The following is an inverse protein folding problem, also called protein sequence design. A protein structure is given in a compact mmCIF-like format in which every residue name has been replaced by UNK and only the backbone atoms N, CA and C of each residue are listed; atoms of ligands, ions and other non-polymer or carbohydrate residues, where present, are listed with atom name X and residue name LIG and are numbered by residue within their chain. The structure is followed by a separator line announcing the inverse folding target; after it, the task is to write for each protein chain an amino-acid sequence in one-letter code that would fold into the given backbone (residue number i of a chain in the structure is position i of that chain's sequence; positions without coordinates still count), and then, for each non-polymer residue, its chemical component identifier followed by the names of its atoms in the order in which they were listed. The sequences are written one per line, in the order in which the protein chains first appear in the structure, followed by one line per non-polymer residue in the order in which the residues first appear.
data_IF_218190568558
#
_entry.id   IF_218190568558
#
_cell.length_a   1.000
_cell.length_b   1.000
_cell.length_c   1.000
_cell.angle_alpha   90.00
_cell.angle_beta   90.00
_cell.angle_gamma   90.00
#
_symmetry.space_group_name_H-M   'P 1'
#
loop_
_entity.id
_entity.type
_entity.pdbx_description
1 polymer ?
#
# COMPACT_ATOMS: atom_id res chain seq x y z
N UNK A 1 -19.43 44.70 29.04
CA UNK A 1 -19.93 43.67 27.35
C UNK A 1 -19.05 42.88 27.60
N UNK A 2 -19.65 41.82 27.36
CA UNK A 2 -18.79 40.69 27.47
C UNK A 2 -18.88 39.96 25.60
N UNK A 3 -17.28 39.94 25.14
CA UNK A 3 -17.56 39.39 24.11
C UNK A 3 -17.77 38.25 23.92
N UNK A 4 -18.72 38.01 23.28
CA UNK A 4 -18.85 36.33 23.21
C UNK A 4 -17.92 35.99 22.06
N UNK A 5 -16.85 35.35 22.59
CA UNK A 5 -15.90 34.57 21.55
C UNK A 5 -16.90 33.63 20.97
N UNK A 6 -17.26 34.37 19.77
CA UNK A 6 -18.01 33.27 18.43
C UNK A 6 -17.01 32.18 18.15
N UNK A 7 -17.44 30.87 19.05
CA UNK A 7 -16.85 29.71 18.77
C UNK A 7 -16.77 29.19 17.35
N UNK A 8 -15.50 29.46 16.51
CA UNK A 8 -15.19 29.58 15.19
C UNK A 8 -15.81 27.73 15.28
N UNK A 9 -16.16 28.23 13.79
CA UNK A 9 -16.70 26.34 13.45
C UNK A 9 -15.20 25.20 13.40
N UNK A 10 -15.21 24.13 14.29
CA UNK A 10 -14.23 23.79 13.71
C UNK A 10 -13.47 22.92 12.02
N UNK A 11 -14.76 23.06 11.55
CA UNK A 11 -14.59 23.17 10.06
C UNK A 11 -13.61 24.18 9.69
N UNK A 12 -14.05 25.44 9.66
CA UNK A 12 -13.35 26.37 9.32
C UNK A 12 -11.79 26.74 9.82
N UNK A 13 -11.35 26.34 11.31
CA UNK A 13 -10.19 26.32 11.48
C UNK A 13 -9.30 25.16 11.14
N UNK A 14 -10.24 24.10 10.68
CA UNK A 14 -9.34 22.84 9.74
C UNK A 14 -8.83 23.80 8.76
N UNK A 15 -9.66 24.42 7.68
CA UNK A 15 -9.52 24.73 6.36
C UNK A 15 -8.60 25.91 6.51
N UNK A 16 -8.31 27.09 7.87
CA UNK A 16 -7.51 27.72 8.00
C UNK A 16 -6.08 26.72 8.22
N UNK A 17 -5.73 25.92 9.02
CA UNK A 17 -4.77 25.27 9.17
C UNK A 17 -3.88 24.70 8.61
N UNK A 18 -4.80 23.69 6.96
CA UNK A 18 -4.71 23.39 5.68
C UNK A 18 -3.83 24.70 5.50
N UNK A 19 -4.60 26.07 5.16
CA UNK A 19 -4.23 27.34 4.05
C UNK A 19 -2.67 27.48 4.66
N UNK A 20 -2.79 27.60 6.15
CA UNK A 20 -1.25 27.49 6.58
C UNK A 20 -0.17 26.62 6.44
N UNK A 21 -0.40 25.92 6.38
CA UNK A 21 0.25 24.21 5.94
C UNK A 21 0.71 24.44 4.77
N UNK A 22 -0.44 24.93 3.83
CA UNK A 22 0.43 24.95 2.30
C UNK A 22 1.34 26.89 2.20
N UNK A 23 1.13 27.11 2.91
CA UNK A 23 2.06 28.06 2.75
C UNK A 23 3.44 27.58 3.85
N UNK A 24 3.24 26.26 4.70
CA UNK A 24 5.11 26.47 5.34
C UNK A 24 4.63 26.68 6.72
N UNK A 25 3.85 27.41 6.89
CA UNK A 25 3.33 28.15 7.71
C UNK A 25 2.97 26.92 9.59
N UNK A 26 3.71 25.69 9.64
CA UNK A 26 3.45 24.39 10.56
C UNK A 26 2.93 25.02 12.00
N UNK A 27 3.62 25.50 12.56
CA UNK A 27 3.43 25.85 13.98
C UNK A 27 2.22 27.11 13.95
N UNK A 28 2.20 27.83 13.38
CA UNK A 28 0.41 28.68 13.06
C UNK A 28 -0.74 27.38 12.73
N UNK A 29 -0.14 26.47 12.02
CA UNK A 29 -1.50 25.57 11.67
C UNK A 29 -1.76 24.29 12.57
N UNK A 30 -0.53 24.13 13.29
CA UNK A 30 -0.71 23.35 15.04
C UNK A 30 -1.63 24.04 15.79
N UNK A 31 -0.99 25.75 16.15
CA UNK A 31 -1.86 26.22 16.81
C UNK A 31 -3.61 26.47 16.31
N UNK A 32 -3.98 26.23 15.79
CA UNK A 32 -5.12 26.89 15.12
C UNK A 32 -5.59 24.99 15.28
N UNK A 33 -4.67 24.00 14.93
CA UNK A 33 -5.86 22.77 15.28
C UNK A 33 -5.76 22.80 16.70
N UNK A 34 -4.95 23.31 17.86
CA UNK A 34 -5.25 23.12 19.26
C UNK A 34 -6.02 23.39 19.59
N UNK A 35 -6.81 25.19 19.10
CA UNK A 35 -7.88 25.76 19.27
C UNK A 35 -9.04 24.75 19.34
N UNK A 36 -8.96 23.87 17.94
CA UNK A 36 -10.01 22.89 17.90
C UNK A 36 -9.74 22.39 19.36
N UNK A 37 -8.90 21.40 19.23
CA UNK A 37 -8.61 20.57 20.45
C UNK A 37 -9.26 20.37 21.79
N UNK A 38 -8.70 22.31 22.07
CA UNK A 38 -9.35 22.84 23.22
C UNK A 38 -10.51 22.34 23.31
N UNK A 39 -11.50 22.56 22.76
CA UNK A 39 -12.91 23.09 22.49
C UNK A 39 -13.24 21.42 22.80
N UNK A 40 -12.90 20.79 21.71
CA UNK A 40 -12.91 19.26 21.49
C UNK A 40 -12.11 18.27 21.36
N UNK A 41 -11.42 17.92 22.63
CA UNK A 41 -10.08 16.55 22.45
C UNK A 41 -10.62 15.92 21.38
N UNK A 42 -11.70 14.85 21.59
CA UNK A 42 -12.18 13.77 20.74
C UNK A 42 -12.30 13.82 19.61
N UNK A 43 -12.00 15.08 18.62
CA UNK A 43 -12.36 15.27 17.26
C UNK A 43 -11.48 14.52 16.33
N UNK A 44 -11.27 13.56 15.99
CA UNK A 44 -10.23 12.98 15.26
C UNK A 44 -10.40 13.88 14.16
N UNK A 45 -10.93 14.28 13.55
CA UNK A 45 -10.44 14.86 11.82
C UNK A 45 -9.04 15.82 12.42
N UNK A 46 -8.70 16.88 13.74
CA UNK A 46 -8.11 17.87 13.85
C UNK A 46 -6.85 16.63 14.50
N UNK A 47 -7.06 15.54 14.86
CA UNK A 47 -5.86 15.23 14.94
C UNK A 47 -5.23 14.14 14.03
N UNK A 48 -5.99 13.78 13.14
CA UNK A 48 -5.77 13.56 11.48
C UNK A 48 -4.90 14.55 10.64
N UNK A 49 -5.70 15.82 10.71
CA UNK A 49 -4.86 17.38 9.62
C UNK A 49 -3.37 17.48 10.58
N UNK A 50 -3.55 17.44 12.05
CA UNK A 50 -2.38 17.28 12.65
C UNK A 50 -1.03 16.34 12.18
N UNK A 51 -1.97 15.37 12.19
CA UNK A 51 -1.02 14.12 11.48
C UNK A 51 -0.06 14.33 10.31
N UNK A 52 -1.20 14.97 9.29
CA UNK A 52 -0.38 15.85 7.85
C UNK A 52 0.29 16.97 7.93
N UNK A 53 0.03 17.59 8.62
CA UNK A 53 1.12 18.42 8.92
C UNK A 53 2.10 18.30 9.62
N UNK A 54 2.38 17.57 10.56
CA UNK A 54 3.44 16.82 11.13
C UNK A 54 4.34 15.87 9.91
N UNK A 55 3.48 14.97 9.61
CA UNK A 55 4.21 14.58 8.43
C UNK A 55 4.94 14.97 6.76
N UNK A 56 4.36 15.97 6.45
CA UNK A 56 4.92 17.11 5.89
C UNK A 56 6.33 17.88 6.43
N UNK A 57 6.05 18.07 7.72
CA UNK A 57 7.08 19.14 8.60
C UNK A 57 8.36 18.13 9.25
N UNK A 58 8.54 16.90 8.42
CA UNK A 58 9.13 16.05 8.89
C UNK A 58 9.44 15.34 9.76
N UNK A 59 8.28 15.78 11.06
CA UNK A 59 8.13 15.61 12.68
C UNK A 59 7.17 14.24 12.81
N UNK A 60 8.27 13.49 12.42
CA UNK A 60 7.32 11.62 12.39
C UNK A 60 6.65 11.24 13.93
N UNK A 61 7.70 11.63 14.51
CA UNK A 61 7.00 10.58 15.92
C UNK A 61 5.42 11.26 16.75
N UNK A 62 5.14 12.42 16.40
CA UNK A 62 4.12 13.28 16.66
C UNK A 62 2.92 13.11 14.88
N UNK A 63 3.94 13.27 13.87
CA UNK A 63 2.85 12.80 13.09
C UNK A 63 2.07 11.21 13.28
N UNK A 64 2.80 10.00 14.24
CA UNK A 64 2.60 8.58 14.31
C UNK A 64 1.80 9.15 15.60
N UNK A 65 1.97 9.78 16.52
CA UNK A 65 1.30 10.17 17.92
C UNK A 65 -0.56 10.76 17.66
N UNK A 66 -0.53 11.52 16.36
CA UNK A 66 -1.55 12.70 15.36
C UNK A 66 -2.61 11.36 14.68
N UNK A 67 -1.95 10.51 14.09
CA UNK A 67 -2.51 9.66 13.21
C UNK A 67 -3.02 8.67 14.37
N UNK A 68 -2.65 7.85 15.20
CA UNK A 68 -2.65 7.29 16.28
C UNK A 68 -4.31 7.50 17.11
N UNK A 69 -3.86 8.89 17.41
CA UNK A 69 -5.18 9.38 18.22
C UNK A 69 -6.67 9.25 17.29
N UNK A 70 -6.09 9.75 16.09
CA UNK A 70 -7.62 9.43 15.09
C UNK A 70 -7.86 8.14 15.34
N UNK A 71 -7.23 7.71 15.13
CA UNK A 71 -7.76 5.80 14.91
C UNK A 71 -8.75 5.56 16.13
N UNK A 72 -8.02 5.73 17.70
CA UNK A 72 -8.58 5.65 18.85
C UNK A 72 -9.76 6.19 18.92
N UNK A 73 -9.67 7.15 18.54
CA UNK A 73 -11.23 8.34 18.34
C UNK A 73 -12.16 7.89 17.81
N UNK A 74 -11.89 7.79 16.05
CA UNK A 74 -12.79 6.83 15.24
C UNK A 74 -12.28 5.47 14.27
N UNK A 75 -12.63 4.48 15.14
CA UNK A 75 -11.86 3.01 14.25
C UNK A 75 -12.06 3.00 13.13
N UNK A 76 -12.46 4.02 12.51
CA UNK A 76 -13.46 3.77 11.14
C UNK A 76 -12.80 4.66 10.47
N UNK A 77 -12.19 5.81 10.88
CA UNK A 77 -11.20 6.40 9.84
C UNK A 77 -10.18 6.18 9.21
N UNK A 78 -10.40 6.06 7.91
CA UNK A 78 -9.97 5.20 6.64
C UNK A 78 -8.40 6.34 6.59
N UNK A 79 -8.84 7.47 6.40
CA UNK A 79 -7.61 8.63 5.89
C UNK A 79 -6.52 8.08 6.82
N UNK A 80 -6.95 8.31 8.06
CA UNK A 80 -5.87 8.50 9.87
C UNK A 80 -5.03 6.90 9.38
N UNK A 81 -5.82 5.99 9.20
CA UNK A 81 -5.22 4.64 8.84
C UNK A 81 -4.50 4.55 7.99
N UNK A 82 -4.89 5.09 6.83
CA UNK A 82 -3.73 5.06 5.63
C UNK A 82 -2.02 5.90 6.23
N UNK A 83 -2.66 6.83 6.70
CA UNK A 83 -1.81 7.89 7.42
C UNK A 83 -0.86 6.75 8.05
N UNK A 84 -1.14 6.51 8.55
CA UNK A 84 -0.54 5.26 10.06
C UNK A 84 0.27 4.57 9.19
N UNK A 85 -0.72 3.72 8.57
CA UNK A 85 -0.01 2.56 7.38
C UNK A 85 1.44 3.15 6.89
N UNK A 86 1.10 3.94 6.34
CA UNK A 86 2.09 4.92 5.67
C UNK A 86 2.99 4.96 6.65
N UNK A 87 3.37 5.92 7.64
CA UNK A 87 4.10 6.01 8.50
C UNK A 87 5.51 4.67 9.01
N UNK A 88 3.90 3.39 9.10
CA UNK A 88 4.71 2.41 9.40
C UNK A 88 5.72 1.18 8.42
N UNK A 89 5.18 1.01 7.06
CA UNK A 89 5.72 1.28 5.61
C UNK A 89 7.01 2.00 5.74
N UNK A 90 7.11 2.87 5.90
CA UNK A 90 8.32 4.21 5.52
C UNK A 90 9.31 3.79 7.15
N UNK A 91 9.01 3.18 8.18
CA UNK A 91 9.63 2.37 9.49
C UNK A 91 9.96 0.92 8.55
N UNK A 92 9.46 0.50 7.77
CA UNK A 92 9.70 -1.20 7.83
C UNK A 92 9.06 -2.16 8.77
N UNK A 93 8.56 -1.28 9.22
CA UNK A 93 7.39 -2.41 10.46
C UNK A 93 5.85 -2.76 9.61
N UNK A 94 6.67 -3.56 8.79
CA UNK A 94 5.45 -4.37 7.77
C UNK A 94 4.21 -4.96 8.09
N UNK A 95 4.44 -5.75 9.87
CA UNK A 95 3.29 -6.14 10.61
C UNK A 95 1.76 -5.02 10.95
N UNK A 96 2.98 -4.31 11.25
CA UNK A 96 2.07 -2.70 11.77
C UNK A 96 1.01 -1.92 10.74
N UNK A 97 2.02 -1.97 9.49
CA UNK A 97 1.38 -1.30 8.26
C UNK A 97 0.51 -2.08 7.56
N UNK A 98 0.40 -3.92 7.79
CA UNK A 98 0.13 -4.61 7.22
C UNK A 98 -1.68 -4.34 7.77
N UNK A 99 -1.79 -4.07 9.29
CA UNK A 99 -2.82 -4.51 10.08
C UNK A 99 -3.82 -3.48 9.61
N UNK A 100 -3.14 -2.35 9.32
CA UNK A 100 -3.96 -0.98 9.28
C UNK A 100 -4.57 -1.10 8.03
N UNK A 101 -3.68 -1.72 6.55
CA UNK A 101 -4.13 -1.83 5.54
C UNK A 101 -5.75 -3.07 5.43
N UNK A 102 -5.19 -3.85 6.70
CA UNK A 102 -6.47 -4.77 6.49
C UNK A 102 -7.57 -4.18 6.90
N UNK A 103 -7.44 -3.33 8.05
CA UNK A 103 -8.49 -2.82 8.89
C UNK A 103 -9.39 -1.85 7.18
N UNK A 104 -8.59 -0.74 6.77
CA UNK A 104 -9.24 -0.24 5.50
C UNK A 104 -9.71 -1.04 4.71
N UNK A 105 -8.95 -2.01 4.16
CA UNK A 105 -10.06 -3.37 3.47
C UNK A 105 -11.57 -3.71 3.52
N UNK A 106 -11.40 -4.15 5.23
CA UNK A 106 -12.74 -4.53 5.67
C UNK A 106 -13.76 -3.68 4.58
N UNK A 107 -13.31 -2.23 4.52
CA UNK A 107 -14.29 -1.54 4.39
C UNK A 107 -14.15 -0.43 2.51
N UNK A 108 -13.13 -0.91 2.27
CA UNK A 108 -12.97 -0.58 1.08
C UNK A 108 -12.55 -1.91 0.32
N UNK A 109 -13.25 -2.85 0.19
CA UNK A 109 -13.20 -4.22 -0.56
C UNK A 109 -13.13 -4.23 -1.91
N UNK A 110 -13.23 -3.12 -2.74
CA UNK A 110 -12.95 -3.36 -4.14
C UNK A 110 -11.71 -1.96 -4.58
N UNK A 111 -11.16 -1.80 -3.40
CA UNK A 111 -10.03 -0.81 -3.68
C UNK A 111 -8.52 -1.06 -3.63
N UNK A 112 -8.43 -1.28 -5.51
CA UNK A 112 -7.13 -1.86 -5.81
C UNK A 112 -6.06 -1.35 -5.33
N UNK A 113 -5.72 -0.48 -4.80
CA UNK A 113 -4.74 0.24 -4.04
C UNK A 113 -4.34 -0.57 -2.87
N UNK A 114 -5.41 -0.44 -2.04
CA UNK A 114 -5.26 -1.05 -0.74
C UNK A 114 -4.90 -2.69 -0.69
N UNK A 115 -5.59 -3.30 -1.75
CA UNK A 115 -5.03 -4.56 -2.00
C UNK A 115 -3.72 -4.77 -2.70
N UNK A 116 -3.38 -3.65 -3.18
CA UNK A 116 -1.70 -3.81 -3.90
C UNK A 116 -0.92 -3.25 -2.35
N UNK A 117 -1.08 -2.77 -2.01
CA UNK A 117 -0.03 -2.57 -0.56
C UNK A 117 0.16 -3.46 0.08
N UNK A 118 -1.47 -4.20 0.81
CA UNK A 118 -1.47 -5.55 1.57
C UNK A 118 -0.45 -6.77 1.17
N UNK A 119 -0.31 -6.69 -0.69
CA UNK A 119 0.79 -7.56 -1.04
C UNK A 119 1.32 -7.90 -0.72
N UNK A 120 2.03 -6.22 -0.74
CA UNK A 120 3.71 -5.90 -0.59
C UNK A 120 4.10 -5.93 0.25
N UNK A 121 3.03 -5.69 1.32
CA UNK A 121 3.13 -6.30 2.78
C UNK A 121 3.34 -7.58 3.13
N UNK A 122 2.99 -8.62 2.69
CA UNK A 122 2.67 -9.96 3.06
C UNK A 122 4.08 -10.68 2.36
N UNK A 123 4.98 -9.75 0.91
CA UNK A 123 5.60 -10.38 0.32
C UNK A 123 6.76 -10.26 1.01
N UNK A 124 7.01 -8.67 1.88
CA UNK A 124 7.90 -8.49 3.32
C UNK A 124 7.90 -9.51 3.81
N UNK A 125 6.74 -9.47 4.31
CA UNK A 125 6.70 -10.91 5.63
C UNK A 125 7.12 -12.19 5.12
N UNK A 126 7.66 -12.54 3.70
CA UNK A 126 7.29 -13.65 3.16
C UNK A 126 6.23 -14.86 3.08
N UNK A 127 4.91 -14.12 3.49
CA UNK A 127 3.99 -14.95 2.81
C UNK A 127 3.28 -14.76 1.58
N UNK A 128 3.82 -15.97 1.24
CA UNK A 128 3.96 -15.96 -0.93
C UNK A 128 2.56 -16.16 -0.78
N UNK A 129 1.68 -17.18 -0.38
CA UNK A 129 0.30 -17.55 -0.79
C UNK A 129 -0.23 -16.51 -0.62
N UNK A 130 -0.40 -15.40 0.57
CA UNK A 130 -1.50 -14.20 0.67
C UNK A 130 -0.84 -13.09 -0.10
N UNK A 131 0.33 -12.70 -0.41
CA UNK A 131 1.00 -11.80 -1.59
C UNK A 131 0.23 -12.35 -3.02
N UNK A 132 -0.02 -13.99 -3.55
CA UNK A 132 -0.11 -13.96 -4.56
C UNK A 132 -1.90 -13.85 -4.35
N UNK A 133 -2.97 -13.86 -3.58
CA UNK A 133 -4.13 -13.81 -3.30
C UNK A 133 -4.32 -12.67 -3.53
N UNK A 134 -3.32 -11.30 -3.00
CA UNK A 134 -4.22 -10.03 -2.88
C UNK A 134 -3.52 -9.30 -3.95
N UNK A 135 -3.06 -9.87 -5.10
CA UNK A 135 -2.39 -9.12 -6.59
C UNK A 135 -3.13 -9.70 -7.60
N UNK A 136 -3.94 -10.78 -7.02
CA UNK A 136 -5.02 -11.74 -7.53
C UNK A 136 -6.44 -10.94 -7.68
N UNK A 137 -6.65 -10.07 -6.36
CA UNK A 137 -7.78 -8.94 -5.99
C UNK A 137 -7.54 -7.75 -6.96
N UNK A 138 -6.32 -7.19 -6.86
CA UNK A 138 -5.44 -6.39 -7.56
C UNK A 138 -6.15 -6.36 -9.12
N UNK A 139 -5.65 -7.36 -9.72
CA UNK A 139 -6.25 -7.90 -11.23
C UNK A 139 -7.72 -8.07 -11.70
N UNK A 140 -8.73 -9.04 -10.40
CA UNK A 140 -9.63 -8.92 -10.91
C UNK A 140 -10.53 -7.57 -10.72
N UNK A 141 -9.80 -6.28 -9.74
CA UNK A 141 -10.55 -5.02 -9.71
C UNK A 141 -10.22 -4.68 -10.81
N UNK A 142 -8.72 -4.66 -11.37
CA UNK A 142 -8.41 -3.85 -12.83
C UNK A 142 -7.01 -5.35 -13.41
N UNK A 143 -7.79 -5.48 -14.77
CA UNK A 143 -7.30 -6.46 -15.29
C UNK A 143 -6.17 -6.06 -16.06
N UNK A 144 -6.16 -4.93 -16.61
CA UNK A 144 -4.68 -4.09 -17.25
C UNK A 144 -4.00 -3.54 -15.79
N UNK A 145 -3.85 -3.91 -14.82
CA UNK A 145 -2.69 -3.14 -13.43
C UNK A 145 -1.39 -4.00 -14.04
N UNK A 146 -0.43 -3.33 -14.73
CA UNK A 146 0.63 -3.92 -15.34
C UNK A 146 1.70 -4.11 -13.92
N UNK A 147 1.80 -3.34 -13.43
CA UNK A 147 2.40 -3.73 -12.06
C UNK A 147 1.99 -4.93 -10.96
N UNK A 148 0.66 -5.26 -10.82
CA UNK A 148 0.32 -6.20 -10.22
C UNK A 148 0.92 -7.85 -11.00
N UNK A 149 0.37 -7.59 -12.54
CA UNK A 149 1.14 -8.67 -13.58
C UNK A 149 2.59 -8.86 -13.28
N UNK A 150 3.18 -7.88 -13.18
CA UNK A 150 5.02 -8.04 -12.92
C UNK A 150 4.84 -8.69 -11.68
N UNK A 151 3.97 -8.29 -10.71
CA UNK A 151 4.49 -8.57 -9.33
C UNK A 151 4.25 -10.09 -9.10
N UNK A 152 3.46 -10.71 -9.95
CA UNK A 152 3.09 -12.27 -9.85
C UNK A 152 3.86 -12.83 -10.38
N UNK A 153 4.63 -12.59 -11.25
CA UNK A 153 5.01 -13.37 -12.07
C UNK A 153 6.16 -13.84 -11.35
N UNK A 154 7.19 -12.58 -10.51
CA UNK A 154 7.99 -12.74 -9.00
C UNK A 154 7.47 -14.04 -8.26
N UNK A 155 6.37 -14.07 -7.54
CA UNK A 155 5.29 -14.92 -6.69
C UNK A 155 5.50 -15.93 -7.71
N UNK A 156 4.96 -16.31 -8.68
CA UNK A 156 4.98 -17.90 -9.04
C UNK A 156 6.35 -18.36 -9.65
N UNK A 157 6.97 -17.52 -9.56
CA UNK A 157 8.88 -17.94 -9.92
C UNK A 157 8.85 -18.70 -8.46
N UNK A 158 8.92 -17.97 -7.33
CA UNK A 158 9.27 -18.22 -6.32
C UNK A 158 8.45 -19.46 -5.42
N UNK A 159 7.21 -19.24 -5.91
CA UNK A 159 6.13 -20.73 -5.54
C UNK A 159 6.40 -21.87 -6.73
N UNK A 160 7.84 -21.87 -7.71
CA UNK A 160 8.23 -22.84 -8.70
C UNK A 160 7.23 -22.86 -9.67
N UNK A 161 5.90 -22.42 -9.77
CA UNK A 161 4.25 -22.25 -10.52
C UNK A 161 4.90 -21.94 -11.97
N UNK A 162 5.82 -22.43 -12.39
CA UNK A 162 6.10 -21.51 -13.92
C UNK A 162 4.86 -21.67 -15.09
N UNK A 163 4.04 -22.61 -15.17
CA UNK A 163 3.11 -22.54 -15.84
C UNK A 163 2.18 -20.42 -15.77
N UNK A 164 1.73 -20.94 -14.07
CA UNK A 164 1.47 -19.10 -14.44
C UNK A 164 2.35 -18.15 -14.62
N UNK A 165 3.45 -18.38 -13.92
CA UNK A 165 3.97 -17.10 -14.37
C UNK A 165 4.76 -17.35 -16.03
N UNK A 166 4.50 -17.98 -16.66
CA UNK A 166 4.24 -17.75 -18.14
C UNK A 166 3.38 -16.76 -18.60
N UNK A 167 1.97 -17.56 -18.45
CA UNK A 167 0.28 -17.06 -18.35
C UNK A 167 0.77 -15.72 -17.89
N UNK A 168 1.20 -15.17 -16.98
CA UNK A 168 1.55 -13.51 -16.48
C UNK A 168 2.07 -13.10 -17.74
N UNK A 169 3.30 -13.53 -18.23
CA UNK A 169 4.53 -13.00 -19.04
C UNK A 169 3.50 -12.58 -20.46
N UNK A 170 2.98 -13.15 -20.61
CA UNK A 170 2.07 -12.97 -21.97
C UNK A 170 1.05 -11.77 -22.05
N UNK A 171 0.37 -11.87 -20.88
CA UNK A 171 -0.21 -10.92 -20.55
C UNK A 171 0.72 -8.99 -20.22
N UNK A 172 1.34 -9.29 -19.55
CA UNK A 172 2.06 -8.08 -19.74
C UNK A 172 2.87 -8.25 -21.13
N UNK A 173 3.30 -8.96 -21.25
CA UNK A 173 3.75 -8.63 -23.25
C UNK A 173 2.69 -7.84 -23.79
N UNK A 174 1.69 -8.10 -23.79
CA UNK A 174 0.43 -7.31 -24.48
C UNK A 174 -0.18 -5.79 -23.92
N UNK A 175 0.03 -6.17 -22.38
CA UNK A 175 0.07 -4.65 -21.61
C UNK A 175 0.80 -3.54 -22.31
N UNK A 176 2.29 -4.56 -22.14
CA UNK A 176 3.53 -3.46 -22.40
C UNK A 176 3.51 -3.15 -24.07
N UNK A 177 3.18 -3.48 -25.04
CA UNK A 177 2.88 -2.94 -26.58
C UNK A 177 1.27 -1.99 -26.43
N UNK A 178 0.55 -2.46 -25.55
CA UNK A 178 -0.59 -1.29 -26.06
C UNK A 178 -0.05 -0.25 -24.94
N UNK A 179 0.70 -0.27 -23.72
CA UNK A 179 1.37 1.24 -23.45
C UNK A 179 2.56 1.89 -23.48
N UNK A 180 3.25 0.98 -24.96
CA UNK A 180 4.61 1.47 -25.04
C UNK A 180 5.83 1.81 -23.90
N UNK A 181 5.63 0.36 -23.12
CA UNK A 181 6.05 0.31 -22.03
C UNK A 181 7.35 -0.30 -21.71
N UNK A 182 8.66 -0.10 -22.70
CA UNK A 182 10.09 -0.65 -22.78
C UNK A 182 10.27 -1.71 -22.24
N UNK A 183 10.53 -1.28 -20.69
CA UNK A 183 11.12 -1.69 -19.42
C UNK A 183 10.31 -2.65 -18.82
N UNK A 184 8.85 -2.73 -19.25
CA UNK A 184 8.45 -4.21 -18.71
C UNK A 184 8.36 -5.16 -19.76
N UNK A 185 8.80 -5.15 -21.05
CA UNK A 185 8.51 -5.63 -21.98
C UNK A 185 10.01 -5.89 -21.55
N UNK A 186 11.02 -5.79 -21.43
CA UNK A 186 12.59 -6.56 -21.25
C UNK A 186 12.56 -6.84 -20.35
N UNK A 187 12.04 -6.45 -19.24
CA UNK A 187 12.19 -7.15 -17.50
C UNK A 187 11.36 -8.84 -18.43
N UNK A 188 9.96 -8.83 -18.46
CA UNK A 188 9.77 -10.23 -19.01
C UNK A 188 10.46 -10.96 -19.75
N UNK A 189 11.47 -10.50 -20.77
CA UNK A 189 11.88 -11.54 -22.07
C UNK A 189 12.80 -11.99 -21.34
N UNK A 190 13.85 -11.60 -20.16
CA UNK A 190 14.52 -11.73 -19.35
C UNK A 190 14.36 -13.14 -18.23
N UNK A 191 12.79 -12.78 -17.66
CA UNK A 191 12.08 -13.69 -17.11
C UNK A 191 11.67 -14.92 -18.08
N UNK A 192 11.07 -14.66 -18.90
CA UNK A 192 10.78 -15.88 -20.20
C UNK A 192 11.67 -16.64 -20.29
N UNK A 193 12.75 -16.35 -20.82
CA UNK A 193 14.09 -16.99 -21.09
C UNK A 193 14.48 -18.00 -19.63
N UNK A 194 14.68 -17.39 -18.56
CA UNK A 194 15.07 -17.89 -17.63
C UNK A 194 14.01 -18.57 -17.01
N UNK A 195 12.33 -18.90 -17.23
CA UNK A 195 11.89 -19.52 -16.92
C UNK A 195 11.71 -20.83 -17.36
N UNK A 196 11.88 -21.08 -18.98
CA UNK A 196 11.96 -21.83 -19.96
C UNK A 196 13.11 -22.69 -19.80
N UNK A 197 14.15 -21.83 -19.40
CA UNK A 197 15.51 -22.75 -18.77
C UNK A 197 14.89 -23.87 -17.46
N UNK A 198 14.30 -23.05 -16.77
CA UNK A 198 14.01 -24.47 -15.87
C UNK A 198 12.55 -24.94 -15.93
N UNK A 199 12.01 -24.68 -16.83
CA UNK A 199 11.30 -25.96 -17.26
C UNK A 199 11.80 -27.05 -17.99
N UNK A 200 12.87 -26.82 -18.88
CA UNK A 200 13.20 -27.86 -19.70
C UNK A 200 14.12 -28.70 -18.70
N UNK A 201 14.83 -28.17 -17.80
CA UNK A 201 15.46 -29.29 -16.43
C UNK A 201 14.75 -30.08 -15.76
N UNK A 202 13.96 -29.17 -15.51
CA UNK A 202 12.24 -30.15 -14.20
C UNK A 202 11.86 -31.45 -15.68
N UNK A 203 11.16 -31.31 -16.33
CA UNK A 203 11.35 -32.01 -17.55
C UNK A 203 12.20 -33.04 -17.77
N UNK A 204 13.75 -32.81 -18.06
CA UNK A 204 14.32 -33.54 -18.01
C UNK A 204 14.77 -34.64 -16.54
N UNK A 205 14.88 -33.85 -15.56
CA UNK A 205 14.81 -34.10 -14.36
C UNK A 205 13.86 -35.52 -14.37
N UNK A 206 12.43 -35.26 -14.38
CA UNK A 206 11.33 -36.21 -14.39
C UNK A 206 11.75 -37.02 -15.14
N UNK A 207 11.85 -36.84 -16.78
CA UNK A 207 12.79 -38.22 -17.62
C UNK A 207 13.99 -39.15 -16.81
N UNK A 208 14.42 -38.68 -16.05
CA UNK A 208 15.58 -39.03 -15.12
C UNK A 208 15.35 -39.88 -14.57
N UNK A 209 14.32 -39.40 -13.54
CA UNK A 209 13.77 -40.72 -12.52
C UNK A 209 12.77 -41.33 -12.90
N UNK A 210 12.01 -41.33 -14.39
CA UNK A 210 11.45 -42.23 -14.62
C UNK A 210 12.13 -43.16 -15.31
N UNK A 211 13.12 -43.08 -15.88
CA UNK A 211 13.88 -44.52 -16.55
C UNK A 211 14.31 -45.30 -15.05
N UNK A 212 14.40 -46.72 -15.71
CA UNK A 212 14.31 -47.66 -14.85
C UNK A 212 15.99 -47.50 -14.37
N UNK A 213 16.41 -48.32 -13.23
CA UNK A 213 17.93 -48.04 -12.68
C UNK A 213 18.61 -48.97 -13.89
N UNK A 214 19.82 -48.61 -14.72
CA UNK A 214 20.58 -49.73 -15.54
C UNK A 214 20.42 -50.71 -14.64
N UNK A 215 20.16 -51.55 -15.32
CA UNK A 215 20.55 -53.44 -14.69
C UNK A 215 22.59 -53.55 -15.14
#
# INVERSE_FOLDING_TARGET
MSASSQIKDPVELIKLAVSKQETGAYDEAIDILNQVLAVNAQYAPAHYQKGLIYEEWDRREESLASYKKAVEINPTYNEARLGLASLYDKSVLNELALEQYLKVAETRVDDQAIHFKIALEYWYLQDIPKTAEHYMKVIEINPEHLQAHLNLISVYERMKNWEKALEEIVIVKRLSQKTNKQQAMKIVENKFKFIEGRMDLTKKDIKRKSEPPFE
#
